data_IF_645091814022
#
_entry.id   IF_645091814022
#
_cell.length_a   1.000
_cell.length_b   1.000
_cell.length_c   1.000
_cell.angle_alpha   90.00
_cell.angle_beta   90.00
_cell.angle_gamma   90.00
#
_symmetry.space_group_name_H-M   'P 1'
#
loop_
_entity.id
_entity.type
_entity.pdbx_description
1 polymer ?
#
# COMPACT_ATOMS: atom_id res chain seq x y z
N UNK A 1 11.39 0.90 -12.04
CA UNK A 1 11.24 1.21 -13.94
C UNK A 1 9.39 0.39 -14.10
N UNK A 2 8.67 1.72 -14.70
CA UNK A 2 7.83 0.97 -15.06
C UNK A 2 7.58 0.26 -16.79
N UNK A 3 7.26 -1.00 -16.68
CA UNK A 3 7.61 -2.17 -17.41
C UNK A 3 6.36 -2.35 -18.41
N UNK A 4 5.83 -1.64 -19.61
CA UNK A 4 4.91 -1.80 -20.11
C UNK A 4 4.64 -3.39 -20.17
N UNK A 5 3.19 -4.03 -20.78
CA UNK A 5 3.09 -5.06 -21.20
C UNK A 5 3.31 -5.60 -22.70
N UNK A 6 3.62 -4.51 -23.23
CA UNK A 6 3.83 -3.79 -24.50
C UNK A 6 4.65 -2.50 -24.46
N UNK A 7 5.83 -2.65 -24.72
CA UNK A 7 7.00 -1.59 -24.72
C UNK A 7 7.36 -0.97 -26.29
N UNK A 8 6.32 -1.48 -27.05
CA UNK A 8 6.81 -0.57 -28.56
C UNK A 8 5.93 1.07 -28.28
N UNK A 9 4.91 0.89 -27.32
CA UNK A 9 3.72 1.96 -27.24
C UNK A 9 4.84 3.45 -26.47
N UNK A 10 5.89 2.69 -25.63
CA UNK A 10 6.87 3.97 -25.25
C UNK A 10 8.06 4.82 -26.15
N UNK A 11 7.66 3.97 -27.50
CA UNK A 11 8.80 4.47 -28.31
C UNK A 11 8.00 4.88 -30.02
N UNK A 12 6.33 5.24 -29.78
CA UNK A 12 6.03 5.67 -30.63
C UNK A 12 5.63 7.37 -30.92
N UNK A 13 5.98 7.28 -31.94
CA UNK A 13 5.84 9.20 -31.70
C UNK A 13 4.71 9.92 -31.96
N UNK A 14 3.67 9.34 -32.56
CA UNK A 14 2.03 9.34 -31.96
C UNK A 14 1.40 8.44 -31.63
N UNK A 15 0.34 9.35 -31.59
CA UNK A 15 -1.06 8.59 -31.00
C UNK A 15 -1.86 7.61 -31.83
N UNK A 16 -1.82 8.30 -33.09
CA UNK A 16 -2.42 7.48 -34.67
C UNK A 16 -1.75 6.02 -34.48
N UNK A 17 -0.19 6.20 -34.90
CA UNK A 17 0.89 5.18 -34.75
C UNK A 17 0.59 3.70 -33.30
N UNK A 18 0.50 4.91 -32.38
CA UNK A 18 0.41 3.59 -30.90
C UNK A 18 -1.13 3.06 -31.36
N UNK A 19 -2.52 3.57 -31.83
CA UNK A 19 -3.65 2.96 -31.86
C UNK A 19 -3.09 1.47 -32.52
N UNK A 20 -2.78 1.96 -33.83
CA UNK A 20 -2.72 1.21 -35.08
C UNK A 20 -1.72 -0.35 -34.20
N UNK A 21 -0.48 0.05 -33.82
CA UNK A 21 0.32 -0.91 -33.63
C UNK A 21 -0.01 -1.65 -32.03
N UNK A 22 -1.05 -1.14 -31.52
CA UNK A 22 -1.89 -1.94 -30.84
C UNK A 22 -3.21 -2.73 -31.30
N UNK A 23 -3.55 -2.14 -32.07
CA UNK A 23 -4.77 -3.49 -32.23
C UNK A 23 -3.80 -4.47 -33.50
N UNK A 24 -2.68 -4.18 -34.22
CA UNK A 24 -2.30 -5.16 -34.72
C UNK A 24 -1.64 -6.35 -33.93
N UNK A 25 -1.05 -5.55 -32.55
CA UNK A 25 -0.65 -6.43 -31.93
C UNK A 25 -1.35 -7.82 -31.25
N UNK A 26 -2.71 -6.84 -30.99
CA UNK A 26 -3.85 -7.53 -30.11
C UNK A 26 -4.44 -8.56 -31.18
N UNK A 27 -4.38 -8.52 -32.26
CA UNK A 27 -4.83 -9.35 -33.43
C UNK A 27 -3.88 -10.63 -33.56
N UNK A 28 -2.41 -10.42 -33.79
CA UNK A 28 -1.54 -11.26 -33.21
C UNK A 28 -1.49 -12.38 -32.28
N UNK A 29 -1.79 -11.85 -31.18
CA UNK A 29 -2.00 -12.96 -29.93
C UNK A 29 -3.38 -13.14 -29.66
N UNK A 30 -4.59 -12.66 -30.29
CA UNK A 30 -5.91 -13.11 -30.55
C UNK A 30 -6.08 -14.61 -30.26
N UNK A 31 -5.11 -15.56 -30.59
CA UNK A 31 -5.58 -16.64 -30.45
C UNK A 31 -4.60 -17.51 -29.35
N UNK A 32 -4.22 -17.19 -28.68
CA UNK A 32 -3.53 -17.14 -26.94
C UNK A 32 -4.55 -16.44 -26.40
N UNK A 33 -5.22 -15.48 -26.66
CA UNK A 33 -5.80 -14.89 -25.91
C UNK A 33 -7.02 -15.57 -25.69
N UNK A 34 -7.67 -16.07 -26.70
CA UNK A 34 -9.03 -17.08 -26.77
C UNK A 34 -8.61 -18.47 -26.45
N UNK A 35 -7.36 -18.96 -26.44
CA UNK A 35 -6.55 -20.35 -25.66
C UNK A 35 -6.80 -20.69 -24.36
N UNK A 36 -6.70 -19.02 -23.55
CA UNK A 36 -6.32 -18.82 -22.05
C UNK A 36 -7.55 -18.34 -21.38
N UNK A 37 -8.55 -17.33 -22.21
CA UNK A 37 -9.84 -16.91 -21.91
C UNK A 37 -9.10 -15.32 -20.96
N UNK A 38 -7.96 -15.06 -21.58
CA UNK A 38 -7.41 -14.01 -20.72
C UNK A 38 -6.71 -12.87 -21.31
N UNK A 39 -7.25 -11.54 -21.64
CA UNK A 39 -6.31 -10.70 -22.07
C UNK A 39 -4.68 -10.60 -21.75
N UNK A 40 -3.72 -10.82 -22.68
CA UNK A 40 -2.05 -11.08 -22.34
C UNK A 40 -1.41 -9.80 -22.89
N UNK A 41 -2.04 -8.83 -22.81
CA UNK A 41 -1.77 -7.32 -23.37
C UNK A 41 -2.40 -6.51 -22.24
N UNK A 42 -1.48 -5.02 -21.87
CA UNK A 42 -3.18 -3.93 -21.32
C UNK A 42 -1.93 -3.83 -20.29
N UNK A 43 -2.44 -2.46 -19.51
CA UNK A 43 -2.39 -2.23 -18.32
C UNK A 43 -2.17 -2.60 -16.62
N UNK A 44 -2.93 -3.88 -17.10
CA UNK A 44 -3.62 -4.92 -16.12
C UNK A 44 -2.24 -5.95 -16.16
N UNK A 45 -1.62 -5.64 -16.63
CA UNK A 45 -0.22 -6.82 -17.74
C UNK A 45 1.24 -6.31 -16.91
N UNK A 46 1.15 -5.00 -16.76
CA UNK A 46 2.32 -4.12 -16.66
C UNK A 46 3.13 -4.35 -15.56
N UNK A 47 4.25 -4.19 -15.41
CA UNK A 47 4.70 -4.14 -13.96
C UNK A 47 5.46 -2.91 -13.48
N UNK A 48 5.94 -2.85 -12.47
CA UNK A 48 6.90 -1.79 -11.90
C UNK A 48 8.30 -2.20 -10.94
N UNK A 49 9.06 -2.16 -11.52
CA UNK A 49 10.40 -2.97 -10.98
C UNK A 49 10.85 -1.88 -10.03
N UNK A 50 11.55 -2.19 -9.12
CA UNK A 50 11.81 -1.35 -8.17
C UNK A 50 13.95 -1.87 -8.10
N UNK A 51 14.43 -0.69 -7.84
CA UNK A 51 15.94 -1.29 -7.61
C UNK A 51 16.48 -0.61 -6.63
N UNK A 52 17.22 -1.20 -5.85
CA UNK A 52 18.03 -0.44 -4.50
C UNK A 52 19.61 -1.21 -4.99
N UNK A 53 19.89 -0.40 -5.33
CA UNK A 53 21.81 -0.11 -5.59
C UNK A 53 22.00 -0.61 -6.54
N UNK A 54 21.51 -0.71 -7.68
CA UNK A 54 21.39 -1.38 -8.87
C UNK A 54 20.90 -2.87 -9.45
N UNK A 55 20.42 -3.29 -8.20
CA UNK A 55 19.81 -4.87 -8.20
C UNK A 55 18.28 -4.39 -7.66
N UNK A 56 17.23 -5.74 -8.57
CA UNK A 56 15.64 -6.02 -8.53
C UNK A 56 15.59 -6.09 -7.12
N UNK A 57 14.80 -5.23 -6.41
CA UNK A 57 14.58 -5.45 -5.07
C UNK A 57 13.59 -6.19 -4.80
N UNK A 58 12.91 -6.57 -5.57
CA UNK A 58 12.27 -7.77 -5.86
C UNK A 58 12.46 -9.60 -5.07
N UNK A 59 14.04 -8.95 -6.06
CA UNK A 59 14.80 -10.67 -5.66
C UNK A 59 16.15 -10.84 -4.48
N UNK A 60 16.46 -9.40 -4.75
CA UNK A 60 17.63 -9.36 -3.70
C UNK A 60 17.58 -8.73 -2.36
N UNK A 61 16.48 -8.06 -2.20
CA UNK A 61 16.15 -7.23 -1.41
C UNK A 61 16.55 -8.17 -0.32
N UNK A 62 16.99 -7.82 1.13
CA UNK A 62 17.07 -8.45 2.69
C UNK A 62 14.84 -8.03 2.87
N UNK A 63 15.00 -8.86 3.83
CA UNK A 63 13.59 -8.42 4.73
C UNK A 63 13.03 -7.17 5.33
N UNK A 64 14.55 -6.61 5.88
CA UNK A 64 14.43 -5.20 6.36
C UNK A 64 14.46 -3.76 5.07
N UNK A 65 15.23 -4.37 3.76
CA UNK A 65 15.07 -3.79 2.86
C UNK A 65 14.17 -3.32 2.12
N UNK A 66 13.48 -4.51 2.28
CA UNK A 66 12.18 -4.73 1.09
C UNK A 66 10.99 -3.64 2.32
N UNK A 67 10.69 -4.18 3.12
CA UNK A 67 9.79 -3.20 4.28
C UNK A 67 10.26 -1.90 4.45
N UNK A 68 11.90 -1.40 4.55
CA UNK A 68 12.09 0.19 4.44
C UNK A 68 11.23 0.46 2.77
N UNK A 69 11.83 0.02 2.21
CA UNK A 69 11.73 0.01 0.68
C UNK A 69 10.00 0.30 -0.08
N UNK A 70 9.20 -0.66 1.23
CA UNK A 70 7.45 -0.42 1.07
C UNK A 70 6.91 1.17 2.15
N UNK A 71 7.53 1.33 3.06
CA UNK A 71 8.04 2.53 3.88
C UNK A 71 7.86 3.68 3.09
N UNK A 72 8.95 3.79 2.21
CA UNK A 72 9.36 4.86 1.26
C UNK A 72 8.60 4.78 0.74
N UNK A 73 7.58 4.02 -0.29
CA UNK A 73 6.95 3.57 -1.54
C UNK A 73 5.53 4.62 -0.67
N UNK A 74 5.41 4.13 0.30
CA UNK A 74 3.85 5.11 0.95
C UNK A 74 4.17 6.10 1.40
N UNK A 75 5.33 6.80 1.40
CA UNK A 75 5.90 7.72 2.12
C UNK A 75 6.00 8.99 0.63
N UNK A 76 6.34 8.30 -0.24
CA UNK A 76 6.38 8.96 -1.78
C UNK A 76 5.23 9.32 -2.20
N UNK A 77 4.26 8.10 -1.92
CA UNK A 77 2.67 8.55 -2.34
C UNK A 77 2.07 9.79 -1.85
N UNK A 78 2.57 9.71 -0.81
CA UNK A 78 1.86 10.67 0.91
C UNK A 78 2.42 12.24 0.14
N UNK A 79 3.57 12.05 0.06
CA UNK A 79 3.99 13.43 -0.78
C UNK A 79 3.41 13.82 -1.88
N UNK A 80 3.25 13.03 -3.26
CA UNK A 80 2.79 13.12 -4.56
C UNK A 80 1.12 13.91 -4.34
N UNK A 81 0.65 13.35 -3.14
CA UNK A 81 -0.84 13.65 -2.84
C UNK A 81 -0.74 14.93 -2.54
N UNK A 82 0.15 15.23 -1.28
CA UNK A 82 0.16 16.86 -1.28
C UNK A 82 0.65 18.10 -1.95
N UNK A 83 1.45 17.69 -3.15
CA UNK A 83 1.82 18.36 -3.79
C UNK A 83 1.04 18.81 -4.95
N UNK A 84 -0.59 17.30 -5.65
CA UNK A 84 -1.23 17.71 -6.69
C UNK A 84 -2.27 18.55 -6.16
N UNK A 85 -2.23 18.10 -4.93
CA UNK A 85 -3.96 18.47 -3.88
C UNK A 85 -4.12 20.41 -3.40
N UNK A 86 -2.44 20.16 -3.29
CA UNK A 86 -2.43 21.13 -2.05
C UNK A 86 -2.92 20.79 -0.77
N UNK A 87 -2.86 19.56 0.03
CA UNK A 87 -3.83 19.60 1.27
C UNK A 87 -2.45 18.18 1.62
N UNK A 88 -2.55 18.25 3.03
CA UNK A 88 -2.25 16.98 3.62
C UNK A 88 -3.02 15.53 3.42
N UNK A 89 -3.08 14.40 3.60
CA UNK A 89 -3.72 13.10 3.47
C UNK A 89 -4.34 12.95 4.70
N UNK A 90 -5.38 12.41 5.12
CA UNK A 90 -5.07 11.38 6.76
C UNK A 90 -4.46 10.37 6.26
N UNK A 91 -3.23 9.85 7.54
CA UNK A 91 -2.51 8.50 7.45
C UNK A 91 -3.23 7.59 7.61
N UNK A 92 -2.99 6.47 7.77
CA UNK A 92 -4.18 5.29 8.25
C UNK A 92 -2.39 4.37 8.44
N UNK A 93 -2.79 3.93 9.76
CA UNK A 93 -1.40 2.91 9.75
C UNK A 93 -1.98 1.43 10.57
N UNK A 94 -2.45 0.60 9.67
CA UNK A 94 -3.19 -0.60 10.00
C UNK A 94 -2.23 -2.04 10.38
N UNK A 95 -2.40 -2.29 12.07
CA UNK A 95 -1.73 -3.15 12.78
C UNK A 95 -0.21 -3.42 12.25
N UNK A 96 0.60 -2.14 11.57
CA UNK A 96 2.17 -2.33 11.26
C UNK A 96 2.74 -2.43 12.01
N UNK A 97 2.49 -2.22 13.75
CA UNK A 97 3.71 -2.17 14.28
C UNK A 97 3.88 -3.44 14.57
N UNK A 98 2.86 -4.86 15.11
CA UNK A 98 2.84 -6.17 15.17
C UNK A 98 3.92 -7.21 15.04
N UNK A 99 4.32 -6.58 13.07
CA UNK A 99 5.88 -7.09 12.31
C UNK A 99 6.62 -6.58 12.58
N UNK A 100 7.21 -5.72 13.27
CA UNK A 100 8.05 -4.73 13.14
C UNK A 100 9.21 -4.83 13.95
N UNK A 101 10.64 -4.19 14.14
CA UNK A 101 11.82 -4.53 15.10
C UNK A 101 11.64 -2.80 15.16
N UNK A 102 12.04 -3.13 16.30
CA UNK A 102 12.22 -1.42 17.12
C UNK A 102 12.83 0.03 16.39
N UNK A 103 13.63 -0.45 15.58
CA UNK A 103 14.08 0.26 14.69
C UNK A 103 12.98 1.17 13.79
N UNK A 104 12.56 0.18 12.63
CA UNK A 104 11.65 0.26 11.82
C UNK A 104 9.97 0.93 13.04
N UNK A 105 9.42 0.66 13.94
CA UNK A 105 8.66 1.44 14.42
C UNK A 105 9.11 2.70 14.57
N UNK A 106 10.36 3.38 14.88
CA UNK A 106 10.81 4.63 15.47
C UNK A 106 10.53 5.11 13.77
N UNK A 107 11.03 4.37 12.52
CA UNK A 107 10.62 5.42 11.52
C UNK A 107 9.59 5.68 10.94
N UNK A 108 8.29 4.66 11.60
CA UNK A 108 7.21 5.12 11.44
C UNK A 108 6.27 5.83 11.65
N UNK A 109 6.89 5.76 13.11
CA UNK A 109 6.28 6.90 14.02
C UNK A 109 7.43 8.29 14.09
N UNK A 110 8.84 8.47 13.48
CA UNK A 110 8.94 10.19 13.27
C UNK A 110 8.46 10.66 11.95
N UNK A 111 7.78 9.28 10.83
CA UNK A 111 6.96 10.03 9.86
C UNK A 111 5.57 10.71 10.11
N UNK A 112 4.90 9.64 11.13
CA UNK A 112 3.64 9.69 11.92
C UNK A 112 3.54 11.01 12.63
N UNK A 113 4.34 11.73 13.46
CA UNK A 113 4.45 12.68 14.12
C UNK A 113 4.73 14.28 13.48
N UNK A 114 5.06 13.96 12.19
CA UNK A 114 5.10 15.06 11.02
C UNK A 114 3.40 15.27 10.18
N UNK A 115 2.87 14.81 10.28
CA UNK A 115 1.40 15.01 10.09
C UNK A 115 0.80 15.39 10.59
N UNK A 116 -0.34 16.13 9.98
CA UNK A 116 -1.72 16.46 11.08
C UNK A 116 -2.32 15.65 11.41
N UNK A 117 -2.83 14.41 10.43
CA UNK A 117 -3.57 13.43 11.53
C UNK A 117 -2.89 11.89 11.32
N UNK A 118 -3.25 11.37 11.82
CA UNK A 118 -2.57 10.08 11.95
C UNK A 118 -3.39 9.02 12.57
N UNK A 119 -4.11 8.07 12.08
CA UNK A 119 -4.80 6.94 12.62
C UNK A 119 -4.02 5.60 12.44
N UNK A 120 -3.80 5.05 14.21
CA UNK A 120 -3.37 4.18 13.82
C UNK A 120 -4.18 2.79 14.99
N UNK A 121 -3.91 1.69 13.93
CA UNK A 121 -4.80 0.42 14.73
C UNK A 121 -3.63 -1.00 15.15
N UNK A 122 -3.82 -0.85 16.24
CA UNK A 122 -2.95 -1.84 16.73
C UNK A 122 -3.65 -3.18 18.03
N UNK A 123 -3.34 -4.56 17.59
CA UNK A 123 -4.15 -5.36 18.68
C UNK A 123 -3.69 -5.43 20.01
N UNK A 124 -2.23 -5.06 20.26
CA UNK A 124 -2.18 -4.47 21.38
C UNK A 124 -1.55 -3.57 21.96
N UNK A 125 -1.72 -2.73 23.30
CA UNK A 125 -0.98 -1.17 23.27
C UNK A 125 0.71 -1.53 23.41
N UNK A 126 1.00 -2.80 23.80
CA UNK A 126 2.43 -2.98 24.25
C UNK A 126 3.28 -3.08 22.69
N UNK A 127 2.68 -3.00 21.24
CA UNK A 127 2.86 -3.04 19.69
C UNK A 127 3.27 -1.61 19.64
N UNK A 128 2.20 -0.68 20.12
CA UNK A 128 2.16 0.93 20.00
C UNK A 128 3.69 1.12 20.33
N UNK A 129 4.66 1.93 20.06
CA UNK A 129 5.24 3.48 20.83
C UNK A 129 4.92 3.94 21.50
N UNK A 130 5.25 4.60 22.63
CA UNK A 130 4.55 5.58 23.32
C UNK A 130 4.34 6.76 22.43
N UNK A 131 3.63 7.51 22.56
CA UNK A 131 3.25 9.26 21.95
C UNK A 131 2.61 10.30 23.45
N UNK A 132 2.97 10.78 23.22
CA UNK A 132 2.96 11.76 24.10
C UNK A 132 1.41 12.36 24.10
N UNK A 133 1.21 13.06 22.82
CA UNK A 133 -0.26 13.11 22.73
C UNK A 133 -0.93 12.76 22.04
N UNK A 134 -1.07 11.13 21.90
CA UNK A 134 -2.07 10.29 21.20
C UNK A 134 -3.65 10.27 21.78
N UNK A 135 -4.02 10.36 21.21
CA UNK A 135 -5.71 9.83 21.91
C UNK A 135 -5.98 8.27 21.64
N UNK A 136 -5.48 7.77 22.73
CA UNK A 136 -5.64 6.45 22.69
C UNK A 136 -7.26 5.88 23.00
N UNK A 137 -7.90 4.91 22.07
CA UNK A 137 -9.21 4.51 21.94
C UNK A 137 -9.28 3.01 22.08
N UNK A 138 -9.69 2.87 23.63
CA UNK A 138 -10.00 1.07 23.67
C UNK A 138 -11.15 1.28 23.34
N UNK A 139 -11.36 0.60 21.94
CA UNK A 139 -12.53 -0.07 21.12
C UNK A 139 -13.54 -1.00 21.48
N UNK A 140 -12.57 -1.84 22.62
CA UNK A 140 -13.74 -2.89 23.31
C UNK A 140 -14.48 -2.15 24.58
N UNK A 141 -13.68 -1.12 24.82
CA UNK A 141 -14.37 -0.49 26.51
C UNK A 141 -15.98 0.39 25.34
N UNK A 142 -15.55 1.29 24.23
CA UNK A 142 -16.23 1.61 23.32
C UNK A 142 -17.58 1.30 23.22
N UNK A 143 -17.42 -0.30 22.71
CA UNK A 143 -18.23 -0.80 22.10
C UNK A 143 -19.26 -1.53 22.95
N UNK A 144 -18.66 -1.67 24.51
CA UNK A 144 -19.18 -2.25 25.93
C UNK A 144 -20.38 -0.86 26.15
N UNK A 145 -20.15 0.85 26.15
CA UNK A 145 -21.38 1.83 25.73
C UNK A 145 -21.93 1.68 24.69
N UNK A 146 -21.89 1.03 23.94
CA UNK A 146 -22.70 1.66 22.86
C UNK A 146 -23.93 0.68 22.69
N UNK A 147 -24.88 0.48 23.19
CA UNK A 147 -25.94 -0.25 23.11
C UNK A 147 -26.69 -1.00 22.00
N UNK A 148 -26.47 0.35 21.07
CA UNK A 148 -27.62 0.06 20.05
C UNK A 148 -26.52 0.40 18.37
N UNK A 149 -25.31 0.29 18.39
CA UNK A 149 -24.86 0.22 17.14
C UNK A 149 -24.13 -1.19 16.98
N UNK A 150 -24.78 -1.97 15.77
CA UNK A 150 -24.51 -3.07 15.38
C UNK A 150 -23.05 -3.57 14.97
N UNK A 151 -22.22 -2.40 14.04
CA UNK A 151 -20.84 -2.36 14.08
C UNK A 151 -20.28 -2.02 14.82
N UNK A 152 -20.10 -1.45 15.84
CA UNK A 152 -19.36 -1.47 17.71
C UNK A 152 -19.48 -2.52 18.20
N UNK A 153 -20.77 -3.35 17.89
CA UNK A 153 -20.76 -4.57 18.45
C UNK A 153 -20.13 -5.72 17.59
N UNK A 154 -19.47 -5.49 16.77
CA UNK A 154 -18.74 -6.34 15.83
C UNK A 154 -17.41 -5.90 15.88
N UNK A 155 -17.07 -4.66 15.90
CA UNK A 155 -15.31 -4.36 16.35
C UNK A 155 -15.21 -4.98 17.99
N UNK A 156 -16.00 -4.73 19.01
CA UNK A 156 -15.85 -5.44 20.09
C UNK A 156 -15.20 -6.98 20.43
N UNK A 157 -15.99 -8.24 19.51
CA UNK A 157 -16.44 -9.40 19.06
C UNK A 157 -14.95 -9.64 18.49
N UNK A 158 -14.51 -8.81 17.27
CA UNK A 158 -12.95 -8.61 16.98
C UNK A 158 -11.98 -8.44 18.01
N UNK A 159 -11.86 -7.63 18.65
CA UNK A 159 -10.98 -6.96 19.36
C UNK A 159 -11.06 -8.38 20.80
N UNK A 160 -12.02 -8.91 20.89
CA UNK A 160 -11.71 -9.82 22.35
C UNK A 160 -11.37 -11.25 22.15
N UNK A 161 -11.35 -11.27 20.43
CA UNK A 161 -10.63 -12.07 19.89
C UNK A 161 -8.72 -12.39 19.69
N UNK A 162 -8.67 -11.12 19.41
CA UNK A 162 -6.92 -10.92 19.37
C UNK A 162 -6.23 -11.17 20.34
N UNK A 163 -7.45 -10.85 21.89
CA UNK A 163 -6.49 -10.72 23.34
C UNK A 163 -6.35 -12.06 23.84
N UNK A 164 -6.80 -13.10 23.00
CA UNK A 164 -6.80 -14.83 23.78
C UNK A 164 -5.88 -15.26 23.20
N UNK A 165 -4.88 -15.12 22.19
CA UNK A 165 -3.90 -15.77 21.82
C UNK A 165 -2.46 -15.22 21.84
#
# INVERSE_FOLDING_TARGET
MYEPSFDELLTMASNDEAYAAISAHFQRIYPGEVARGVNLIGPQRDDVSIELNGMPAREYSSNGESWTLALAMKMAVYRLLEQEHGERPIVVLDDVFAQLDPTRRAKIMEFAAKQDQVLITAAAQSDVPQFADANVIDVAHVAAQSDDDPLLKQAAQAAKRGSAA
#
